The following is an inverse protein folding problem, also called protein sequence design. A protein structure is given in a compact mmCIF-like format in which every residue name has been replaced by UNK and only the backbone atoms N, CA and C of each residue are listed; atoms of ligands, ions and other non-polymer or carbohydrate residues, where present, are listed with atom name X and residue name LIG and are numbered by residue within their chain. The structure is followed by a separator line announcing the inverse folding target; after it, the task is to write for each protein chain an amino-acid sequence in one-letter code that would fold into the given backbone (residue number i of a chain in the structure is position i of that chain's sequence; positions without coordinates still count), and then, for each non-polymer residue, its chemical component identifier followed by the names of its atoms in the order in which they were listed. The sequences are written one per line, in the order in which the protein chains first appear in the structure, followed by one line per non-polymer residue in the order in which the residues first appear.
data_IF_191843919243
#
_entry.id   IF_191843919243
#
_cell.length_a   1.000
_cell.length_b   1.000
_cell.length_c   1.000
_cell.angle_alpha   90.00
_cell.angle_beta   90.00
_cell.angle_gamma   90.00
#
_symmetry.space_group_name_H-M   'P 1'
#
loop_
_entity.id
_entity.type
_entity.pdbx_description
1 polymer ?
#
# COMPACT_ATOMS: atom_id res chain seq x y z
N UNK A 1 -2.30 -22.37 10.66
CA UNK A 1 -1.59 -21.06 10.73
C UNK A 1 -2.50 -20.01 10.12
N UNK A 2 -3.53 -19.70 11.16
CA UNK A 2 -4.58 -18.38 9.93
C UNK A 2 -3.94 -17.35 9.75
N UNK A 3 -2.73 -17.32 8.35
CA UNK A 3 -2.18 -15.90 8.10
C UNK A 3 -3.53 -14.69 8.11
N UNK A 4 -4.47 -14.56 9.30
CA UNK A 4 -5.23 -12.99 9.42
C UNK A 4 -4.20 -12.10 8.97
N UNK A 5 -4.60 -11.09 7.86
CA UNK A 5 -3.79 -10.03 7.88
C UNK A 5 -2.96 -9.32 6.61
N UNK A 6 -2.82 -10.77 5.61
CA UNK A 6 -2.06 -10.48 4.44
C UNK A 6 -2.96 -9.81 3.26
N UNK A 7 -2.85 -8.33 3.25
CA UNK A 7 -3.45 -7.70 2.30
C UNK A 7 -2.66 -7.34 0.94
N UNK A 8 -2.85 -7.78 -0.50
CA UNK A 8 -2.28 -7.63 -1.90
C UNK A 8 -2.63 -5.75 -2.09
N UNK A 9 -2.02 -4.72 -2.32
CA UNK A 9 -2.07 -3.92 -3.37
C UNK A 9 -1.91 -3.62 -4.31
N UNK A 10 -2.71 -3.76 -5.45
CA UNK A 10 -2.50 -3.53 -6.77
C UNK A 10 -2.21 -2.46 -7.48
N UNK A 11 -0.76 -2.25 -7.81
CA UNK A 11 -0.54 -0.99 -8.20
C UNK A 11 -0.18 -1.12 -9.92
N UNK A 12 -0.43 0.19 -10.47
CA UNK A 12 -0.09 0.36 -12.04
C UNK A 12 1.58 1.18 -12.14
N UNK A 13 2.65 0.34 -12.33
CA UNK A 13 3.78 0.62 -12.05
C UNK A 13 4.00 1.71 -13.25
N UNK A 14 3.71 2.01 -14.24
CA UNK A 14 3.68 2.94 -15.60
C UNK A 14 2.54 4.47 -14.89
N UNK A 15 1.99 4.57 -14.27
CA UNK A 15 1.39 5.64 -13.41
C UNK A 15 1.82 6.44 -11.93
N UNK A 16 3.08 7.27 -12.20
CA UNK A 16 3.83 7.77 -11.46
C UNK A 16 3.32 9.04 -10.45
N UNK A 17 1.71 9.20 -10.57
CA UNK A 17 1.28 10.08 -10.20
C UNK A 17 -0.07 9.18 -9.42
N UNK A 18 -0.77 10.22 -8.65
CA UNK A 18 -1.84 9.54 -7.79
C UNK A 18 -2.81 8.44 -8.50
N UNK A 19 -2.61 7.52 -7.91
CA UNK A 19 -3.50 6.50 -8.35
C UNK A 19 -4.64 5.65 -7.45
N UNK A 20 -5.68 5.44 -7.36
CA UNK A 20 -6.56 4.45 -6.97
C UNK A 20 -5.89 3.12 -7.13
N UNK A 21 -5.57 2.44 -6.01
CA UNK A 21 -5.32 0.79 -5.83
C UNK A 21 -6.35 -0.12 -5.49
N UNK A 22 -6.87 -1.07 -5.70
CA UNK A 22 -7.98 -1.97 -5.44
C UNK A 22 -6.87 -3.07 -4.54
N UNK A 23 -7.19 -3.40 -3.51
CA UNK A 23 -7.13 -4.20 -2.31
C UNK A 23 -7.48 -5.99 -2.59
N UNK A 24 -6.88 -6.91 -2.49
CA UNK A 24 -7.33 -8.33 -2.58
C UNK A 24 -8.82 -8.37 -2.17
N UNK A 25 -9.31 -7.74 -0.61
CA UNK A 25 -10.11 -7.84 -0.19
C UNK A 25 -11.19 -6.91 -0.68
N UNK A 26 -11.13 -6.74 -1.89
CA UNK A 26 -12.15 -5.65 -2.49
C UNK A 26 -12.16 -4.47 -2.11
N UNK A 27 -11.37 -3.75 -1.22
CA UNK A 27 -11.85 -2.58 -0.74
C UNK A 27 -10.71 -1.89 -1.72
N UNK A 28 -10.46 -0.55 -2.00
CA UNK A 28 -10.05 0.48 -2.68
C UNK A 28 -9.12 1.37 -1.73
N UNK A 29 -7.78 2.02 -2.17
CA UNK A 29 -7.34 3.11 -1.17
C UNK A 29 -6.64 3.82 -2.56
N UNK A 30 -6.15 5.25 -2.26
CA UNK A 30 -5.53 5.73 -3.01
C UNK A 30 -3.94 6.04 -2.81
N UNK A 31 -3.03 5.23 -3.71
CA UNK A 31 -1.15 6.23 -3.74
C UNK A 31 -0.92 7.66 -3.98
N UNK A 32 -0.51 8.18 -3.69
CA UNK A 32 -0.02 9.55 -3.80
C UNK A 32 1.51 9.25 -3.51
N UNK A 33 2.53 10.38 -4.58
CA UNK A 33 3.99 10.40 -4.49
C UNK A 33 3.87 11.29 -3.14
N UNK A 34 4.59 11.69 -2.52
CA UNK A 34 4.94 12.32 -1.40
C UNK A 34 6.34 13.10 -1.29
N UNK A 35 6.51 14.43 -1.85
CA UNK A 35 7.88 14.65 -1.59
C UNK A 35 8.54 14.72 -0.52
N UNK A 36 9.76 14.33 -0.14
CA UNK A 36 10.49 13.77 1.50
C UNK A 36 11.50 15.09 1.07
N UNK A 37 12.51 15.24 2.12
CA UNK A 37 14.17 15.96 1.63
C UNK A 37 14.81 14.63 1.63
N UNK A 38 14.74 13.23 1.68
CA UNK A 38 15.60 12.27 0.86
C UNK A 38 15.04 11.35 -0.52
N UNK A 39 14.00 12.24 -1.00
CA UNK A 39 13.37 11.70 -2.14
C UNK A 39 11.91 11.70 -2.30
N UNK A 40 11.65 10.99 -3.13
CA UNK A 40 9.78 10.60 -3.47
C UNK A 40 9.60 9.52 -2.56
N UNK A 41 8.52 9.77 -1.46
CA UNK A 41 8.14 8.29 -0.83
C UNK A 41 6.65 8.69 -1.43
N UNK A 42 5.73 7.12 -1.21
CA UNK A 42 4.28 6.91 -1.77
C UNK A 42 3.83 6.68 -0.39
N UNK A 43 2.81 7.44 -0.11
CA UNK A 43 1.46 7.47 1.10
C UNK A 43 0.39 6.95 0.11
N UNK A 44 0.07 5.35 0.68
CA UNK A 44 -1.40 4.58 0.97
C UNK A 44 -2.58 5.04 1.95
N UNK A 45 -3.21 5.61 1.29
CA UNK A 45 -4.27 5.80 2.46
C UNK A 45 -5.82 4.75 1.51
N UNK A 46 -6.51 4.04 2.91
CA UNK A 46 -7.34 3.04 2.53
C UNK A 46 -8.77 4.03 2.95
N UNK A 47 -9.64 3.14 1.96
CA UNK A 47 -11.28 3.59 1.78
C UNK A 47 -11.63 3.11 3.19
N UNK A 48 -11.35 1.51 3.14
CA UNK A 48 -11.61 0.71 4.78
C UNK A 48 -10.91 1.06 5.83
N UNK A 49 -11.88 1.54 6.78
CA UNK A 49 -10.90 1.98 8.03
C UNK A 49 -10.82 0.80 8.58
N UNK A 50 -10.77 -0.62 8.19
CA UNK A 50 -9.72 -1.71 9.15
C UNK A 50 -8.81 -1.80 8.37
N UNK A 51 -8.28 -1.36 7.12
CA UNK A 51 -6.80 -0.48 7.05
C UNK A 51 -5.98 0.68 7.14
N UNK A 52 -4.89 0.57 7.66
CA UNK A 52 -3.99 1.66 8.36
C UNK A 52 -3.49 2.01 7.15
N UNK A 53 -3.26 3.61 6.74
CA UNK A 53 -2.72 3.88 6.03
C UNK A 53 -1.03 3.87 6.39
N UNK A 54 -0.33 3.86 5.49
CA UNK A 54 1.17 3.88 5.51
C UNK A 54 1.98 4.48 4.31
N UNK A 55 3.55 5.16 4.24
CA UNK A 55 4.22 5.18 3.75
C UNK A 55 5.45 4.66 3.23
N UNK A 56 5.42 4.13 1.83
CA UNK A 56 6.27 3.66 1.58
C UNK A 56 7.63 4.70 1.15
N UNK A 57 8.81 4.38 1.61
CA UNK A 57 10.07 5.68 1.76
C UNK A 57 10.67 5.26 0.09
N UNK A 58 10.38 4.16 -0.84
CA UNK A 58 11.27 4.30 -2.06
C UNK A 58 9.51 3.62 -2.61
N UNK A 59 10.40 3.99 -4.31
CA UNK A 59 9.07 3.28 -4.86
C UNK A 59 8.71 2.11 -5.16
N UNK A 60 7.44 2.01 -4.80
CA UNK A 60 6.79 0.29 -4.93
C UNK A 60 6.75 -0.71 -6.05
N UNK A 61 7.73 -1.83 -5.74
CA UNK A 61 7.94 -2.82 -6.47
C UNK A 61 7.08 -4.16 -6.59
N UNK A 62 7.24 -4.80 -7.40
CA UNK A 62 6.38 -5.57 -7.83
C UNK A 62 7.14 -6.88 -6.30
N UNK A 63 6.23 -7.29 -5.51
CA UNK A 63 6.60 -8.44 -4.51
C UNK A 63 6.89 -7.39 -3.01
N UNK A 64 7.32 -6.31 -3.09
CA UNK A 64 7.68 -5.17 -1.89
C UNK A 64 6.53 -5.69 -0.38
N UNK A 65 7.21 -5.76 0.46
CA UNK A 65 5.98 -6.72 1.79
C UNK A 65 6.39 -5.32 2.93
N UNK A 66 5.16 -4.51 3.07
CA UNK A 66 5.37 -3.79 3.90
C UNK A 66 4.45 -3.81 5.51
N UNK A 67 4.95 -3.93 6.39
CA UNK A 67 4.35 -4.65 7.86
C UNK A 67 4.11 -3.09 8.61
N UNK A 68 2.71 -2.96 8.82
CA UNK A 68 2.06 -1.79 9.66
C UNK A 68 2.18 -2.43 10.84
N UNK A 69 2.37 -1.30 11.85
CA UNK A 69 1.76 -2.08 12.69
C UNK A 69 0.91 -0.50 13.33
N UNK A 70 -0.36 -0.81 13.94
CA UNK A 70 -1.61 0.19 13.86
C UNK A 70 -2.32 0.15 15.71
N UNK A 71 -2.69 1.10 16.06
CA UNK A 71 -3.56 0.93 17.34
C UNK A 71 -4.47 -0.75 17.25
N UNK A 72 -5.43 -0.62 15.94
CA UNK A 72 -6.00 -2.26 16.09
C UNK A 72 -4.73 -3.08 15.58
N UNK A 73 -3.55 -3.26 15.86
CA UNK A 73 -3.05 -4.55 15.25
C UNK A 73 -2.00 -4.26 14.23
N UNK A 74 -1.26 -5.39 14.21
CA UNK A 74 -0.07 -5.64 13.04
C UNK A 74 -1.18 -6.02 11.77
N UNK A 75 -0.49 -5.43 10.40
CA UNK A 75 -1.22 -5.82 9.34
C UNK A 75 0.19 -5.69 8.24
N UNK A 76 -0.13 -6.92 7.25
CA UNK A 76 0.64 -7.02 6.23
C UNK A 76 0.43 -6.64 5.09
N UNK A 77 0.94 -5.85 4.02
CA UNK A 77 0.67 -5.58 2.94
C UNK A 77 1.80 -5.70 1.47
N UNK A 78 0.95 -6.57 0.77
CA UNK A 78 2.18 -6.75 -0.15
C UNK A 78 1.71 -5.96 -1.71
N UNK A 79 2.50 -5.26 -1.96
CA UNK A 79 2.68 -5.04 -3.54
C UNK A 79 2.73 -5.93 -4.81
N UNK A 80 1.62 -6.13 -5.67
CA UNK A 80 1.61 -6.71 -6.92
C UNK A 80 1.33 -5.53 -8.00
N UNK A 81 2.27 -5.56 -9.16
CA UNK A 81 2.04 -4.74 -10.16
C UNK A 81 0.81 -5.47 -11.17
N UNK A 82 -0.24 -4.49 -11.80
CA UNK A 82 -1.15 -5.39 -12.75
C UNK A 82 -0.71 -4.87 -13.66
N UNK A 83 -0.60 -5.62 -14.92
CA UNK A 83 0.20 -6.05 -16.19
C UNK A 83 -1.04 -5.22 -17.29
#
# INVERSE_FOLDING_TARGET
MEVFGLTTIYVDPKKKHDQIVKLSDGSYGVMKPKKEKAGIAYQFNFTNHMHPGFIMKHKPVNGDVENVHSIDGKQTFKIEWIS
#
